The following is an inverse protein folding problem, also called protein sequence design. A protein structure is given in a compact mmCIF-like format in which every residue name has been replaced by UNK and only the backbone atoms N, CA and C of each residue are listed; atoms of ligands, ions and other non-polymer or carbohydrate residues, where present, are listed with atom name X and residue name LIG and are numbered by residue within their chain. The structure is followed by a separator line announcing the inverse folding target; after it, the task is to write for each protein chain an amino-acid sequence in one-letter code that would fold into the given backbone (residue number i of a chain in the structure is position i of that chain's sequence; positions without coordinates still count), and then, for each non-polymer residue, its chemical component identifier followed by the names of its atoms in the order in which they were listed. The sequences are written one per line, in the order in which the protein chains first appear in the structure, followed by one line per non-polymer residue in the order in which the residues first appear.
data_IF_454935541058
#
_entry.id   IF_454935541058
#
_cell.length_a   1.000
_cell.length_b   1.000
_cell.length_c   1.000
_cell.angle_alpha   90.00
_cell.angle_beta   90.00
_cell.angle_gamma   90.00
#
_symmetry.space_group_name_H-M   'P 1'
#
loop_
_entity.id
_entity.type
_entity.pdbx_description
1 polymer ?
#
# COMPACT_ATOMS: atom_id res chain seq x y z
N UNK A 1 24.74 -67.72 1.74
CA UNK A 1 23.86 -67.60 1.14
C UNK A 1 22.96 -65.82 1.06
N UNK A 2 23.50 -64.83 0.18
CA UNK A 2 22.44 -64.04 -0.59
C UNK A 2 23.59 -63.29 -1.55
N UNK A 3 23.40 -63.53 -3.07
CA UNK A 3 24.57 -63.00 -3.78
C UNK A 3 24.53 -61.69 -3.67
N UNK A 4 25.59 -61.41 -4.09
CA UNK A 4 26.03 -59.96 -3.65
C UNK A 4 26.20 -59.59 -5.71
N UNK A 5 25.73 -58.91 -6.20
CA UNK A 5 25.79 -58.56 -7.44
C UNK A 5 26.97 -57.66 -7.70
N UNK A 6 28.23 -57.93 -8.86
CA UNK A 6 28.99 -57.64 -9.25
C UNK A 6 28.84 -55.51 -9.23
N UNK A 7 29.82 -55.12 -8.98
CA UNK A 7 29.94 -53.93 -9.30
C UNK A 7 29.90 -53.34 -10.81
N UNK A 8 29.53 -52.55 -11.16
CA UNK A 8 29.34 -52.13 -12.85
C UNK A 8 30.80 -51.28 -13.25
N UNK A 9 31.18 -52.48 -14.19
CA UNK A 9 32.27 -51.75 -15.08
C UNK A 9 32.39 -50.80 -15.54
N UNK A 10 33.40 -49.89 -15.46
CA UNK A 10 33.46 -48.71 -15.42
C UNK A 10 34.59 -48.94 -17.21
N UNK A 11 33.61 -48.57 -18.20
CA UNK A 11 34.43 -48.52 -19.50
C UNK A 11 35.16 -47.19 -19.57
N UNK A 12 36.19 -47.78 -19.96
CA UNK A 12 37.06 -46.19 -20.46
C UNK A 12 36.67 -45.54 -21.83
N UNK A 13 36.22 -44.51 -21.90
CA UNK A 13 35.70 -43.72 -22.55
C UNK A 13 37.05 -43.54 -24.03
N UNK A 14 36.93 -44.53 -24.83
CA UNK A 14 38.15 -43.62 -26.07
C UNK A 14 38.21 -42.58 -25.78
N UNK A 15 39.40 -42.40 -26.13
CA UNK A 15 39.29 -40.41 -26.43
C UNK A 15 39.83 -40.30 -27.76
N UNK A 16 38.82 -39.27 -28.16
CA UNK A 16 39.16 -38.98 -29.55
C UNK A 16 39.77 -37.65 -29.59
N UNK A 17 40.79 -38.19 -29.97
CA UNK A 17 41.77 -37.09 -30.27
C UNK A 17 41.12 -35.92 -31.33
N UNK A 18 40.50 -34.73 -30.53
CA UNK A 18 40.23 -33.50 -30.84
C UNK A 18 39.85 -32.22 -29.50
N UNK A 19 40.63 -32.26 -28.60
CA UNK A 19 40.55 -31.34 -27.69
C UNK A 19 39.96 -30.08 -27.63
N UNK A 20 39.01 -29.47 -28.84
CA UNK A 20 38.62 -28.23 -29.27
C UNK A 20 37.02 -28.45 -29.07
N UNK A 21 36.36 -29.44 -29.06
CA UNK A 21 34.92 -29.39 -29.33
C UNK A 21 34.41 -29.53 -27.76
N UNK A 22 35.08 -30.05 -26.90
CA UNK A 22 34.28 -29.92 -25.68
C UNK A 22 34.32 -28.73 -24.53
N UNK A 23 35.30 -27.63 -24.46
CA UNK A 23 35.12 -26.61 -23.86
C UNK A 23 34.16 -25.90 -24.81
N UNK A 24 33.91 -26.26 -25.98
CA UNK A 24 33.06 -25.06 -26.95
C UNK A 24 31.76 -25.36 -26.62
N UNK A 25 30.93 -27.14 -26.26
CA UNK A 25 29.30 -27.91 -25.95
C UNK A 25 29.63 -27.36 -24.47
N UNK A 26 30.63 -27.50 -23.99
CA UNK A 26 30.31 -27.20 -22.66
C UNK A 26 30.07 -25.58 -21.96
N UNK A 27 30.77 -24.61 -22.96
CA UNK A 27 30.43 -23.59 -23.26
C UNK A 27 29.01 -22.72 -23.93
N UNK A 28 28.79 -23.46 -24.53
CA UNK A 28 27.46 -23.22 -25.42
C UNK A 28 26.44 -24.03 -24.20
N UNK A 29 26.53 -25.11 -23.64
CA UNK A 29 25.86 -25.45 -22.13
C UNK A 29 25.48 -24.48 -21.19
N UNK A 30 26.73 -24.09 -20.84
CA UNK A 30 27.18 -22.84 -19.54
C UNK A 30 26.08 -21.77 -19.78
N UNK A 31 26.60 -21.72 -21.16
CA UNK A 31 25.82 -20.44 -22.01
C UNK A 31 23.72 -19.92 -22.02
N UNK A 32 23.58 -21.95 -22.37
CA UNK A 32 22.39 -21.92 -22.28
C UNK A 32 21.48 -22.07 -20.90
N UNK A 33 22.52 -22.54 -20.11
CA UNK A 33 22.18 -22.27 -18.23
C UNK A 33 21.75 -20.68 -17.67
N UNK A 34 22.63 -20.11 -18.48
CA UNK A 34 22.52 -18.71 -17.92
C UNK A 34 21.75 -18.10 -18.71
N UNK A 35 21.05 -18.61 -20.18
CA UNK A 35 19.92 -17.73 -20.94
C UNK A 35 18.81 -18.14 -20.21
N UNK A 36 18.93 -19.78 -19.57
CA UNK A 36 17.60 -20.54 -19.03
C UNK A 36 16.86 -19.21 -17.63
N UNK A 37 17.55 -18.57 -17.06
CA UNK A 37 16.81 -17.92 -16.00
C UNK A 37 16.32 -16.59 -17.00
N UNK A 38 16.86 -15.84 -17.41
CA UNK A 38 16.59 -14.73 -18.34
C UNK A 38 14.93 -15.16 -19.09
N UNK A 39 15.13 -16.04 -20.04
CA UNK A 39 14.34 -16.76 -20.82
C UNK A 39 12.86 -16.98 -19.86
N UNK A 40 13.29 -17.31 -18.57
CA UNK A 40 11.92 -17.97 -18.00
C UNK A 40 11.22 -16.78 -16.97
N UNK A 41 12.36 -16.18 -16.80
CA UNK A 41 12.17 -14.39 -16.51
C UNK A 41 11.14 -13.71 -17.11
N UNK A 42 11.64 -13.41 -18.72
CA UNK A 42 11.48 -12.61 -19.26
C UNK A 42 9.66 -13.68 -20.02
N UNK A 43 9.38 -14.70 -19.70
CA UNK A 43 8.11 -15.32 -20.06
C UNK A 43 7.14 -15.35 -18.65
N UNK A 44 7.70 -14.57 -17.82
CA UNK A 44 6.74 -14.52 -16.64
C UNK A 44 6.19 -13.14 -17.03
N UNK A 45 7.15 -11.82 -16.94
CA UNK A 45 6.87 -10.31 -17.52
C UNK A 45 5.80 -10.25 -18.86
N UNK A 46 6.43 -11.39 -19.93
CA UNK A 46 5.79 -11.57 -20.86
C UNK A 46 4.39 -12.25 -21.05
N UNK A 47 4.00 -12.89 -19.76
CA UNK A 47 2.51 -13.47 -19.58
C UNK A 47 1.46 -12.56 -18.45
N UNK A 48 2.45 -11.24 -17.55
CA UNK A 48 1.87 -10.72 -17.10
C UNK A 48 1.62 -9.73 -17.41
N UNK A 49 2.86 -9.01 -18.36
CA UNK A 49 2.32 -7.65 -19.62
C UNK A 49 1.05 -8.00 -20.68
N UNK A 50 0.82 -9.55 -20.95
CA UNK A 50 -0.64 -9.99 -21.85
C UNK A 50 -1.33 -9.86 -21.43
N UNK A 51 -1.80 -10.44 -19.92
CA UNK A 51 -2.79 -10.32 -19.39
C UNK A 51 -3.27 -8.70 -19.12
N UNK A 52 -2.14 -8.13 -18.77
CA UNK A 52 -2.79 -6.60 -18.65
C UNK A 52 -3.05 -5.99 -19.78
N UNK A 53 -2.40 -6.46 -21.07
CA UNK A 53 -2.73 -5.57 -22.35
C UNK A 53 -4.33 -6.22 -22.15
N UNK A 54 -5.01 -7.60 -22.32
CA UNK A 54 -5.72 -8.03 -22.36
C UNK A 54 -6.98 -7.33 -21.54
N UNK A 55 -6.53 -6.76 -20.44
CA UNK A 55 -7.51 -6.15 -19.38
C UNK A 55 -7.35 -4.41 -19.64
N UNK A 56 -6.70 -4.07 -20.63
CA UNK A 56 -6.61 -2.74 -21.25
C UNK A 56 -7.56 -2.66 -22.14
N UNK A 57 -8.06 -3.94 -22.97
CA UNK A 57 -8.90 -3.89 -24.07
C UNK A 57 -10.38 -3.86 -23.53
N UNK A 58 -10.95 -3.91 -22.35
CA UNK A 58 -11.86 -4.27 -21.81
C UNK A 58 -12.43 -3.23 -21.61
N UNK A 59 -13.12 -1.85 -22.02
CA UNK A 59 -13.61 -0.77 -22.11
C UNK A 59 -14.33 -0.68 -20.57
N UNK A 60 -14.88 -1.07 -19.61
CA UNK A 60 -15.00 -0.73 -18.52
C UNK A 60 -13.51 -0.71 -17.73
N UNK A 61 -12.71 -1.02 -17.79
CA UNK A 61 -11.10 -1.03 -17.75
C UNK A 61 -10.32 0.35 -17.39
N UNK A 62 -10.56 0.98 -19.08
CA UNK A 62 -10.59 2.16 -19.26
C UNK A 62 -11.02 3.24 -18.84
N UNK A 63 -12.46 3.71 -18.74
CA UNK A 63 -12.97 4.14 -18.47
C UNK A 63 -12.53 3.96 -16.70
N UNK A 64 -12.84 2.96 -16.03
CA UNK A 64 -12.31 3.47 -14.82
C UNK A 64 -10.63 3.63 -14.48
N UNK A 65 -9.80 3.51 -15.48
CA UNK A 65 -8.82 4.08 -14.87
C UNK A 65 -9.10 5.51 -14.74
N UNK A 66 -9.66 6.07 -16.01
CA UNK A 66 -9.88 7.48 -16.79
C UNK A 66 -10.15 7.94 -15.36
N UNK A 67 -11.81 7.71 -14.90
CA UNK A 67 -12.15 8.10 -14.00
C UNK A 67 -11.63 8.37 -13.00
N UNK A 68 -10.58 7.51 -12.36
CA UNK A 68 -9.58 7.70 -10.87
C UNK A 68 -8.19 8.70 -11.46
N UNK A 69 -7.93 8.59 -12.49
CA UNK A 69 -7.02 9.45 -12.70
C UNK A 69 -7.29 10.70 -12.52
N UNK A 70 -8.61 11.92 -13.12
CA UNK A 70 -9.31 12.17 -13.32
C UNK A 70 -9.47 13.23 -12.22
N UNK A 71 -10.19 11.94 -10.75
CA UNK A 71 -10.81 12.31 -9.97
C UNK A 71 -9.44 12.33 -9.03
N UNK A 72 -8.13 11.75 -8.87
CA UNK A 72 -7.31 12.35 -7.91
C UNK A 72 -6.27 13.37 -8.50
N UNK A 73 -6.06 13.79 -10.30
CA UNK A 73 -5.98 14.66 -9.99
C UNK A 73 -6.83 16.04 -9.96
N UNK A 74 -7.56 16.05 -10.08
CA UNK A 74 -8.71 17.06 -9.16
C UNK A 74 -8.13 17.33 -7.74
N UNK A 75 -8.14 16.49 -7.05
CA UNK A 75 -8.12 15.98 -5.75
C UNK A 75 -6.61 16.78 -5.40
N UNK A 76 -5.62 16.33 -5.98
CA UNK A 76 -4.42 16.73 -5.85
C UNK A 76 -4.09 18.09 -6.33
N UNK A 77 -5.23 18.96 -6.89
CA UNK A 77 -4.84 19.93 -7.70
C UNK A 77 -5.23 20.69 -6.68
N UNK A 78 -6.33 20.61 -6.12
CA UNK A 78 -7.70 21.06 -4.72
C UNK A 78 -6.71 21.22 -3.66
N UNK A 79 -5.73 20.36 -3.18
CA UNK A 79 -5.25 20.48 -2.09
C UNK A 79 -3.66 21.19 -2.19
N UNK A 80 -3.01 21.24 -3.60
CA UNK A 80 -2.09 22.46 -3.79
C UNK A 80 -1.99 23.54 -3.97
N UNK A 81 -3.91 24.29 -4.59
CA UNK A 81 -4.12 25.06 -4.40
C UNK A 81 -4.52 25.82 -2.77
N UNK A 82 -5.04 24.97 -2.37
CA UNK A 82 -5.34 25.41 -0.96
C UNK A 82 -4.27 25.74 0.20
N UNK A 83 -3.07 25.49 -0.03
CA UNK A 83 -1.30 25.65 0.25
C UNK A 83 -1.52 25.46 1.89
N UNK A 84 -1.19 26.38 2.68
CA UNK A 84 -0.85 26.42 4.02
C UNK A 84 -1.72 26.06 4.93
N UNK A 85 -3.41 26.27 4.25
CA UNK A 85 -4.71 25.65 5.95
C UNK A 85 -4.83 24.37 6.01
N UNK A 86 -3.96 23.55 5.26
CA UNK A 86 -4.11 21.90 6.07
C UNK A 86 -3.60 21.51 7.03
N UNK A 87 -4.17 20.56 7.35
CA UNK A 87 -3.80 19.81 8.95
C UNK A 87 -5.05 20.71 9.80
N UNK A 88 -5.59 21.47 10.04
CA UNK A 88 -6.39 22.03 11.05
C UNK A 88 -7.17 20.93 11.83
N UNK A 89 -7.53 20.00 11.45
CA UNK A 89 -8.11 18.87 12.34
C UNK A 89 -6.87 18.07 13.34
N UNK A 90 -6.47 17.74 12.49
CA UNK A 90 -4.95 17.56 12.85
C UNK A 90 -4.40 18.02 13.89
N UNK A 91 -4.10 19.03 13.69
CA UNK A 91 -3.45 20.12 14.41
C UNK A 91 -4.05 20.15 15.70
N UNK A 92 -5.97 20.01 15.62
CA UNK A 92 -6.20 20.27 17.17
C UNK A 92 -6.15 19.09 17.71
N UNK A 93 -6.25 18.06 17.03
CA UNK A 93 -5.89 16.40 18.36
C UNK A 93 -4.23 17.01 18.57
N UNK A 94 -3.00 16.86 17.78
CA UNK A 94 -2.09 17.21 17.97
C UNK A 94 -1.55 18.49 19.18
N UNK A 95 -2.12 19.58 18.90
CA UNK A 95 -2.21 20.59 20.34
C UNK A 95 -3.13 20.29 21.39
N UNK A 96 -4.13 19.63 21.48
CA UNK A 96 -5.14 19.74 22.25
C UNK A 96 -3.98 18.65 22.94
N UNK A 97 -3.40 17.31 22.68
CA UNK A 97 -2.42 16.32 23.74
C UNK A 97 -1.92 17.25 24.48
N UNK A 98 -1.04 17.90 23.49
CA UNK A 98 0.29 18.48 23.92
C UNK A 98 -0.19 19.57 25.42
N UNK A 99 -1.45 20.19 25.11
CA UNK A 99 -2.08 21.23 26.18
C UNK A 99 -2.14 20.65 27.35
N UNK A 100 -3.14 19.33 27.11
CA UNK A 100 -3.50 18.43 28.15
C UNK A 100 -2.09 17.46 29.27
N UNK A 101 -1.24 17.24 27.91
CA UNK A 101 0.27 17.11 28.77
C UNK A 101 1.02 18.16 29.23
N UNK A 102 0.88 18.99 29.43
CA UNK A 102 1.29 20.35 30.11
C UNK A 102 0.34 20.93 31.01
N UNK A 103 -0.82 20.08 31.20
CA UNK A 103 -1.59 20.52 32.56
C UNK A 103 -2.97 21.29 32.04
N UNK A 104 -2.86 21.78 31.01
CA UNK A 104 -4.02 22.83 30.46
C UNK A 104 -5.26 22.17 29.73
N UNK A 105 -6.45 23.10 29.77
CA UNK A 105 -7.22 22.19 29.17
C UNK A 105 -7.90 22.26 27.79
N UNK A 106 -7.55 21.04 27.35
CA UNK A 106 -7.81 20.76 25.57
C UNK A 106 -9.01 21.34 25.39
N UNK A 107 -9.94 21.60 25.81
CA UNK A 107 -11.35 21.81 25.03
C UNK A 107 -11.71 23.56 25.26
N UNK A 108 -10.78 24.37 25.62
CA UNK A 108 -10.80 25.77 25.55
C UNK A 108 -9.26 26.39 25.57
N UNK A 109 -8.63 26.01 24.36
CA UNK A 109 -7.45 26.44 23.98
C UNK A 109 -7.24 27.49 23.94
N UNK A 110 -5.86 28.31 24.48
CA UNK A 110 -5.38 29.53 24.15
C UNK A 110 -4.64 29.46 23.25
N UNK A 111 -5.11 30.82 22.18
CA UNK A 111 -4.47 30.43 20.89
C UNK A 111 -4.90 29.78 19.92
N UNK A 112 -4.52 29.66 18.86
CA UNK A 112 -4.73 30.41 17.50
C UNK A 112 -5.52 28.58 16.51
N UNK A 113 -5.82 27.69 17.69
CA UNK A 113 -5.69 26.43 17.30
C UNK A 113 -7.55 26.26 18.15
N UNK A 114 -7.89 24.74 16.67
CA UNK A 114 -9.49 25.00 17.35
C UNK A 114 -9.57 23.95 18.43
N UNK A 115 -10.30 24.30 19.17
CA UNK A 115 -10.71 23.25 20.29
C UNK A 115 -10.80 21.75 20.06
N UNK A 116 -10.16 20.84 20.93
CA UNK A 116 -10.61 19.41 21.05
C UNK A 116 -12.26 18.73 21.14
N UNK A 117 -12.55 18.47 20.26
CA UNK A 117 -14.08 18.24 20.31
C UNK A 117 -14.01 16.77 20.36
N UNK A 118 -13.21 15.64 21.03
CA UNK A 118 -13.72 14.05 21.39
C UNK A 118 -13.21 14.21 22.64
N UNK A 119 -13.92 12.58 22.86
CA UNK A 119 -13.98 12.59 24.38
C UNK A 119 -12.79 12.52 25.41
N UNK A 120 -12.58 12.84 26.46
CA UNK A 120 -11.29 12.75 27.33
C UNK A 120 -9.92 11.14 27.00
N UNK A 121 -10.77 10.34 26.72
CA UNK A 121 -10.07 8.87 27.00
C UNK A 121 -9.48 9.00 25.91
N UNK A 122 -9.85 9.61 24.75
CA UNK A 122 -9.27 9.33 23.52
C UNK A 122 -7.86 10.38 23.10
N UNK A 123 -7.51 10.96 24.48
CA UNK A 123 -6.28 11.80 24.49
C UNK A 123 -5.14 11.32 24.31
N UNK A 124 -4.85 10.22 25.31
CA UNK A 124 -3.70 8.83 25.18
C UNK A 124 -3.83 8.31 23.81
N UNK A 125 -4.61 7.92 23.11
CA UNK A 125 -4.75 7.06 21.74
C UNK A 125 -4.18 8.15 20.82
N UNK A 126 -4.03 10.01 21.16
CA UNK A 126 -3.19 10.47 19.78
C UNK A 126 -1.79 10.56 20.76
N UNK A 127 -1.62 10.74 21.62
CA UNK A 127 0.56 10.71 22.55
C UNK A 127 1.74 10.44 21.79
N UNK A 128 1.41 9.25 21.22
CA UNK A 128 2.21 8.85 20.50
C UNK A 128 2.64 9.90 19.23
N UNK A 129 1.29 10.44 18.70
CA UNK A 129 1.08 11.51 17.39
C UNK A 129 1.74 13.42 18.02
N UNK A 130 1.23 13.14 19.37
CA UNK A 130 1.54 14.49 19.93
C UNK A 130 3.17 14.66 20.18
N UNK A 131 3.40 14.08 20.68
CA UNK A 131 5.49 13.71 20.99
C UNK A 131 6.14 14.26 20.04
N UNK A 132 5.31 14.01 18.82
CA UNK A 132 6.09 14.23 16.93
C UNK A 132 5.92 15.98 16.78
N UNK A 133 7.42 16.63 16.72
CA UNK A 133 7.07 17.23 15.79
C UNK A 133 5.81 17.49 14.64
N UNK A 134 5.03 18.84 14.60
CA UNK A 134 4.23 19.09 13.85
C UNK A 134 4.29 18.74 12.81
N UNK A 135 5.22 19.06 11.36
CA UNK A 135 5.49 18.68 10.32
C UNK A 135 5.71 17.32 10.21
N UNK A 136 6.26 16.29 10.97
CA UNK A 136 6.33 15.18 11.09
C UNK A 136 5.47 14.07 11.38
N UNK A 137 4.58 15.01 12.19
CA UNK A 137 2.82 14.14 12.40
C UNK A 137 2.17 14.49 11.46
N UNK A 138 2.18 15.71 10.65
CA UNK A 138 1.18 15.91 10.03
C UNK A 138 1.90 15.25 8.62
N UNK A 139 3.15 14.56 8.07
CA UNK A 139 3.17 14.07 7.38
C UNK A 139 2.93 12.35 6.85
N UNK A 140 3.61 12.14 8.79
CA UNK A 140 2.74 10.54 8.75
C UNK A 140 1.31 10.68 8.51
N UNK A 141 0.55 11.03 9.01
CA UNK A 141 -1.00 11.09 9.20
C UNK A 141 -1.32 11.04 7.88
N UNK A 142 -1.15 11.95 6.74
CA UNK A 142 -1.66 11.80 5.96
C UNK A 142 -1.00 11.30 4.78
N UNK A 143 -0.09 10.67 4.91
CA UNK A 143 1.21 9.81 4.09
C UNK A 143 0.46 8.49 4.65
N UNK A 144 0.23 7.94 5.73
CA UNK A 144 -0.37 6.66 6.45
C UNK A 144 -1.79 6.62 6.07
N UNK A 145 -2.99 7.79 5.99
CA UNK A 145 -4.08 7.73 5.34
C UNK A 145 -3.97 7.68 4.19
N UNK A 146 -3.21 8.29 3.04
CA UNK A 146 -3.58 8.03 1.56
C UNK A 146 -2.67 6.72 1.49
N UNK A 147 -1.87 6.17 2.06
CA UNK A 147 -1.55 4.71 1.61
C UNK A 147 -2.54 3.85 2.13
N UNK A 148 -3.35 4.08 3.27
CA UNK A 148 -4.52 2.91 3.65
C UNK A 148 -5.52 3.38 2.54
N UNK A 149 -5.99 4.72 2.37
CA UNK A 149 -6.84 4.95 1.21
C UNK A 149 -6.67 4.16 -0.17
N UNK A 150 -5.33 3.99 -0.98
CA UNK A 150 -4.42 4.03 -2.10
C UNK A 150 -5.18 2.06 -2.04
N UNK A 151 -4.60 1.58 -1.20
CA UNK A 151 -4.70 -0.19 -0.80
C UNK A 151 -6.15 -0.04 -0.92
N UNK A 152 -7.30 -0.06 0.02
CA UNK A 152 -8.67 0.43 -0.38
C UNK A 152 -8.81 0.11 -1.51
N UNK A 153 -8.50 1.16 -2.16
CA UNK A 153 -9.05 1.49 -3.55
C UNK A 153 -8.59 0.19 -4.27
N UNK A 154 -7.16 0.15 -4.70
CA UNK A 154 -6.65 -0.98 -5.25
C UNK A 154 -7.41 -2.52 -5.04
N UNK A 155 -7.75 -2.91 -3.43
CA UNK A 155 -8.33 -3.80 -2.89
C UNK A 155 -9.73 -4.11 -3.50
N UNK A 156 -10.74 -3.20 -3.74
CA UNK A 156 -12.19 -3.02 -4.19
C UNK A 156 -11.95 -3.06 -5.78
N UNK A 157 -10.90 -2.17 -6.42
CA UNK A 157 -10.33 -2.07 -7.78
C UNK A 157 -9.88 -3.30 -8.80
N UNK A 158 -9.33 -4.61 -7.86
CA UNK A 158 -9.60 -5.95 -8.28
C UNK A 158 -10.85 -6.96 -8.27
N UNK A 159 -11.33 -6.29 -7.49
CA UNK A 159 -13.15 -6.86 -7.28
C UNK A 159 -14.23 -6.43 -8.59
N UNK A 160 -14.48 -4.96 -8.11
CA UNK A 160 -15.04 -4.19 -9.42
C UNK A 160 -14.70 -2.70 -9.95
N UNK A 161 -14.05 -3.07 -10.96
CA UNK A 161 -12.96 -1.59 -11.10
C UNK A 161 -14.01 -0.64 -11.24
N UNK A 162 -15.05 -0.79 -12.36
CA UNK A 162 -15.73 0.80 -12.52
C UNK A 162 -16.80 0.76 -11.09
N UNK A 163 -17.23 -0.09 -10.89
CA UNK A 163 -17.97 0.14 -9.51
C UNK A 163 -17.11 0.98 -8.49
N UNK A 164 -16.24 0.70 -8.28
CA UNK A 164 -15.32 1.36 -7.68
C UNK A 164 -14.62 2.80 -8.16
N UNK A 165 -14.41 2.93 -9.06
CA UNK A 165 -14.11 3.93 -8.99
C UNK A 165 -15.32 4.83 -9.78
N UNK A 166 -16.35 4.61 -9.70
CA UNK A 166 -17.96 5.53 -9.57
C UNK A 166 -17.80 5.75 -8.56
N UNK A 167 -17.68 5.08 -7.12
CA UNK A 167 -17.87 5.52 -5.90
C UNK A 167 -16.58 6.18 -5.27
N UNK A 168 -15.31 5.93 -5.83
CA UNK A 168 -14.58 6.95 -5.67
C UNK A 168 -14.40 8.45 -6.45
N UNK A 169 -15.40 8.77 -7.16
CA UNK A 169 -16.06 10.09 -8.02
C UNK A 169 -16.81 10.36 -6.83
N UNK A 170 -17.57 9.82 -6.49
CA UNK A 170 -18.95 10.06 -5.42
C UNK A 170 -18.32 10.83 -4.43
N UNK A 171 -17.63 10.03 -3.89
CA UNK A 171 -16.85 10.62 -3.02
C UNK A 171 -15.27 11.14 -2.87
N UNK A 172 -15.19 11.82 -3.78
CA UNK A 172 -14.18 12.42 -4.09
C UNK A 172 -14.30 13.41 -3.02
N UNK A 173 -14.97 14.45 -3.25
CA UNK A 173 -15.03 15.84 -2.26
C UNK A 173 -14.98 15.47 -0.59
N UNK A 174 -15.17 14.55 0.05
CA UNK A 174 -15.50 13.97 1.55
C UNK A 174 -13.91 12.95 1.75
N UNK A 175 -13.87 12.50 0.63
CA UNK A 175 -11.82 11.82 0.98
C UNK A 175 -10.79 13.38 0.53
N UNK A 176 -11.15 14.17 -0.07
CA UNK A 176 -10.52 15.43 -0.46
C UNK A 176 -10.04 16.27 0.70
N UNK A 177 -11.50 16.58 1.30
CA UNK A 177 -11.71 17.57 2.44
C UNK A 177 -10.56 16.48 3.83
N UNK A 178 -11.24 15.44 3.89
CA UNK A 178 -10.83 14.39 5.44
C UNK A 178 -8.94 14.62 5.08
N UNK A 179 -8.58 14.53 4.11
CA UNK A 179 -6.77 14.14 3.50
C UNK A 179 -6.68 15.71 3.66
N UNK A 180 -7.26 17.04 3.45
CA UNK A 180 -6.66 17.97 3.45
C UNK A 180 -6.66 18.41 5.08
N UNK A 181 -7.97 18.44 6.15
CA UNK A 181 -8.22 19.03 7.01
C UNK A 181 -7.14 17.96 8.26
N UNK A 182 -6.94 16.17 7.61
CA UNK A 182 -6.15 15.59 8.61
C UNK A 182 -7.59 15.16 9.67
N UNK A 183 -8.96 14.85 8.70
CA UNK A 183 -9.91 14.49 9.98
C UNK A 183 -9.78 13.01 10.50
N UNK A 184 -10.21 12.87 11.69
CA UNK A 184 -10.27 11.26 11.72
C UNK A 184 -11.54 10.05 11.23
N UNK A 185 -11.94 10.98 11.01
CA UNK A 185 -12.92 9.92 10.55
C UNK A 185 -13.18 9.23 9.17
N UNK A 186 -11.84 9.59 8.31
CA UNK A 186 -11.18 8.83 7.71
C UNK A 186 -10.28 7.54 8.11
N UNK A 187 -9.62 7.69 8.50
CA UNK A 187 -8.75 7.33 9.40
C UNK A 187 -9.98 5.81 10.46
N UNK A 188 -10.72 6.19 10.63
CA UNK A 188 -11.89 5.37 11.41
C UNK A 188 -12.66 3.92 10.45
N UNK A 189 -13.12 5.05 9.79
CA UNK A 189 -13.64 4.38 8.08
C UNK A 189 -12.31 3.16 7.73
N UNK A 190 -11.70 3.33 7.53
CA UNK A 190 -9.87 2.65 7.26
C UNK A 190 -10.02 1.52 8.26
N UNK A 191 -10.33 1.89 9.71
CA UNK A 191 -10.07 1.14 10.57
C UNK A 191 -11.15 0.14 10.65
N UNK A 192 -12.33 0.33 10.34
CA UNK A 192 -13.76 -0.30 10.02
C UNK A 192 -13.09 -1.96 8.66
N UNK A 193 -12.55 -0.94 7.74
CA UNK A 193 -12.50 -1.77 6.60
C UNK A 193 -10.95 -2.62 7.48
N UNK A 194 -9.96 -2.29 7.67
CA UNK A 194 -8.82 -3.42 8.49
C UNK A 194 -9.23 -4.27 9.04
N UNK A 195 -10.32 -4.40 10.05
CA UNK A 195 -10.91 -5.36 10.60
C UNK A 195 -11.17 -6.52 10.40
N UNK A 196 -11.75 -6.64 9.25
CA UNK A 196 -11.99 -7.68 8.20
C UNK A 196 -10.98 -8.37 7.92
N UNK A 197 -9.87 -8.05 7.99
CA UNK A 197 -8.46 -9.20 7.56
C UNK A 197 -7.69 -9.51 8.72
N UNK A 198 -8.55 -8.87 9.88
CA UNK A 198 -8.07 -8.95 11.51
C UNK A 198 -8.29 -10.54 12.13
N UNK A 199 -7.81 -11.60 13.05
CA UNK A 199 -8.78 -11.93 14.38
C UNK A 199 -9.58 -11.58 14.84
N UNK A 200 -10.47 -11.96 15.30
CA UNK A 200 -11.72 -11.88 16.56
C UNK A 200 -10.97 -11.11 17.10
N UNK A 201 -10.40 -10.98 18.38
CA UNK A 201 -10.28 -9.95 19.07
C UNK A 201 -10.03 -8.53 18.70
N UNK A 202 -9.01 -8.21 17.77
CA UNK A 202 -8.29 -7.38 16.84
C UNK A 202 -9.38 -6.70 16.35
N UNK A 203 -10.20 -7.62 15.59
CA UNK A 203 -11.34 -7.10 14.99
C UNK A 203 -12.14 -6.23 15.82
N UNK A 204 -12.71 -6.86 16.57
CA UNK A 204 -13.84 -6.82 17.69
C UNK A 204 -12.96 -5.29 18.60
N UNK A 205 -11.75 -4.53 18.53
CA UNK A 205 -11.11 -3.78 19.11
C UNK A 205 -11.25 -2.53 17.78
N UNK A 206 -11.27 -2.67 16.48
CA UNK A 206 -10.86 -1.89 15.53
C UNK A 206 -12.15 -1.39 15.41
N UNK A 207 -13.80 -2.52 15.64
CA UNK A 207 -15.07 -1.49 15.27
C UNK A 207 -15.18 -0.55 16.48
N UNK A 208 -14.74 -1.40 17.95
CA UNK A 208 -15.11 -0.59 18.85
C UNK A 208 -14.69 0.72 19.25
N UNK A 209 -13.40 1.05 18.40
CA UNK A 209 -12.76 2.08 18.52
C UNK A 209 -13.05 3.14 17.39
N UNK A 210 -13.71 2.64 16.44
CA UNK A 210 -14.20 3.01 15.61
C UNK A 210 -16.06 4.09 15.38
N UNK A 211 -16.68 3.63 16.42
CA UNK A 211 -18.06 3.31 17.09
C UNK A 211 -18.12 4.08 17.89
#
# INVERSE_FOLDING_TARGET
MADALPPPELQPVKGSARGQGRIQADLLDLLDRLDAPTRRRAGVFRRALRREASRLRDRRHIVAIILLSVTFSLLAAGMIARGDAAGADARAYWAGVRLWLNGGDPYRPIGPFLPYVYAPWMLPLFVPWAILPWDVAWFVWRASTILLLLWTIHWAYRRRPLATAVLVAALAFPFGANLDTGNINLALTLMVWAAQFSGPRLGGLLWALAT
#
